data_IF_887193562919
#
_entry.id   IF_887193562919
#
_cell.length_a   1.000
_cell.length_b   1.000
_cell.length_c   1.000
_cell.angle_alpha   90.00
_cell.angle_beta   90.00
_cell.angle_gamma   90.00
#
_symmetry.space_group_name_H-M   'P 1'
#
loop_
_entity.id
_entity.type
_entity.pdbx_description
1 polymer ?
#
# COMPACT_ATOMS: atom_id res chain seq x y z
N UNK A 1 4.46 10.07 -31.27
CA UNK A 1 5.29 10.44 -30.51
C UNK A 1 4.45 10.76 -29.09
N UNK A 2 3.67 11.27 -29.23
CA UNK A 2 2.11 10.54 -27.72
C UNK A 2 2.26 9.58 -27.28
N UNK A 3 2.42 8.22 -27.52
CA UNK A 3 2.84 7.08 -26.98
C UNK A 3 3.27 6.89 -26.34
N UNK A 4 4.47 7.72 -26.90
CA UNK A 4 6.03 7.16 -26.24
C UNK A 4 6.67 8.16 -25.54
N UNK A 5 5.94 9.38 -25.45
CA UNK A 5 6.33 10.37 -24.45
C UNK A 5 5.37 9.63 -22.87
N UNK A 6 4.33 9.26 -23.13
CA UNK A 6 3.37 8.90 -21.88
C UNK A 6 4.13 7.10 -21.42
N UNK A 7 4.72 6.35 -22.73
CA UNK A 7 5.35 5.39 -21.98
C UNK A 7 6.46 5.38 -20.90
N UNK A 8 7.06 6.77 -21.67
CA UNK A 8 8.55 7.14 -20.87
C UNK A 8 7.73 7.88 -19.48
N UNK A 9 7.24 8.35 -19.62
CA UNK A 9 6.82 9.04 -18.10
C UNK A 9 6.26 7.70 -16.79
N UNK A 10 5.88 6.85 -17.55
CA UNK A 10 5.57 6.14 -16.79
C UNK A 10 6.74 5.35 -16.53
N UNK A 11 7.76 5.12 -17.09
CA UNK A 11 8.76 3.94 -16.66
C UNK A 11 9.40 5.05 -15.54
N UNK A 12 9.94 6.21 -15.88
CA UNK A 12 10.24 7.23 -14.94
C UNK A 12 9.69 6.94 -13.78
N UNK A 13 8.17 7.09 -13.68
CA UNK A 13 7.19 6.91 -12.54
C UNK A 13 7.63 5.78 -11.67
N UNK A 14 8.08 4.78 -12.15
CA UNK A 14 7.71 3.49 -12.06
C UNK A 14 9.21 3.25 -11.52
N UNK A 15 10.38 3.57 -11.71
CA UNK A 15 11.43 3.64 -10.91
C UNK A 15 11.81 4.50 -10.08
N UNK A 16 11.47 5.73 -10.32
CA UNK A 16 11.52 6.43 -8.92
C UNK A 16 10.78 6.07 -7.62
N UNK A 17 9.48 5.29 -8.28
CA UNK A 17 9.19 4.90 -6.95
C UNK A 17 9.65 3.52 -6.18
N UNK A 18 9.95 2.78 -7.37
CA UNK A 18 11.00 1.29 -6.93
C UNK A 18 12.31 1.74 -5.66
N UNK A 19 12.78 3.13 -6.68
CA UNK A 19 14.29 3.46 -5.76
C UNK A 19 13.46 3.88 -4.39
N UNK A 20 12.62 4.29 -4.32
CA UNK A 20 11.89 4.92 -2.78
C UNK A 20 11.16 3.51 -1.96
N UNK A 21 10.38 2.81 -2.63
CA UNK A 21 10.84 1.33 -1.88
C UNK A 21 11.89 0.78 -1.30
N UNK A 22 12.82 0.77 -2.19
CA UNK A 22 14.38 0.45 -1.84
C UNK A 22 14.51 1.16 -0.15
N UNK A 23 14.33 2.17 -0.23
CA UNK A 23 14.57 3.32 0.98
C UNK A 23 13.76 3.12 1.73
N UNK A 24 12.59 2.65 1.97
CA UNK A 24 11.66 2.34 2.80
C UNK A 24 11.81 1.19 3.63
N UNK A 25 12.44 0.22 2.65
CA UNK A 25 12.94 -0.91 3.19
C UNK A 25 14.38 -0.88 4.41
N UNK A 26 14.61 0.10 3.78
CA UNK A 26 16.54 0.64 4.76
C UNK A 26 15.50 1.40 6.23
N UNK A 27 14.69 2.19 5.73
CA UNK A 27 14.20 3.20 6.69
C UNK A 27 13.65 1.97 7.77
N UNK A 28 12.73 0.96 7.65
CA UNK A 28 11.76 0.18 7.98
C UNK A 28 12.89 -0.66 9.06
N UNK A 29 14.47 -1.29 8.92
CA UNK A 29 15.00 -1.97 9.58
C UNK A 29 15.78 -1.13 10.13
N UNK A 30 16.35 -0.09 10.08
CA UNK A 30 16.91 1.14 10.83
C UNK A 30 16.08 1.64 11.80
N UNK A 31 14.56 1.29 11.64
CA UNK A 31 13.75 2.16 12.88
C UNK A 31 13.56 0.77 13.68
N UNK A 32 13.03 -0.03 13.31
CA UNK A 32 13.06 -1.74 13.68
C UNK A 32 14.21 -1.57 15.13
N UNK A 33 15.74 -1.52 14.35
CA UNK A 33 16.53 -1.66 15.07
C UNK A 33 16.63 -0.88 16.32
N UNK A 34 16.17 0.55 16.51
CA UNK A 34 16.02 1.56 17.41
C UNK A 34 14.91 0.93 18.41
N UNK A 35 14.21 0.55 17.89
CA UNK A 35 12.68 0.64 18.73
C UNK A 35 13.22 -1.02 19.59
N UNK A 36 13.72 -1.38 18.99
CA UNK A 36 14.52 -3.28 19.95
C UNK A 36 15.57 -3.15 20.44
N UNK A 37 16.75 -1.84 20.28
CA UNK A 37 17.81 -1.20 21.12
C UNK A 37 19.30 -1.58 20.21
N UNK A 38 19.16 -2.65 19.35
CA UNK A 38 19.75 -3.28 18.56
C UNK A 38 20.09 -2.58 17.08
N UNK A 39 21.62 -2.61 16.43
CA UNK A 39 22.20 -2.03 15.18
C UNK A 39 21.43 -2.61 14.13
N UNK A 40 20.58 -1.91 13.05
CA UNK A 40 20.16 -1.98 12.12
C UNK A 40 21.42 -2.62 11.00
N UNK A 41 20.90 -2.77 9.58
CA UNK A 41 21.82 -2.87 8.59
C UNK A 41 23.05 -1.77 8.94
N UNK A 42 24.40 -2.57 8.66
CA UNK A 42 25.20 -1.35 8.72
C UNK A 42 26.61 -1.56 8.26
N UNK A 43 27.11 -3.06 8.28
CA UNK A 43 28.10 -3.36 7.64
C UNK A 43 28.36 -2.90 6.06
N UNK A 44 27.07 -3.31 5.30
CA UNK A 44 27.38 -3.69 3.72
C UNK A 44 27.03 -2.36 3.17
N UNK A 45 28.05 -1.39 3.00
CA UNK A 45 27.84 0.44 2.44
C UNK A 45 27.90 1.12 4.23
N UNK A 46 29.15 0.29 4.81
CA UNK A 46 29.31 1.15 6.45
C UNK A 46 28.97 2.54 6.07
N UNK A 47 29.57 3.08 4.86
CA UNK A 47 29.67 4.91 4.38
C UNK A 47 28.14 5.76 4.83
N UNK A 48 27.50 4.91 4.16
CA UNK A 48 26.10 4.96 3.59
C UNK A 48 25.20 4.39 4.96
N UNK A 49 25.66 3.99 6.16
CA UNK A 49 24.45 3.90 7.17
C UNK A 49 23.97 2.02 7.12
N UNK A 50 24.84 1.27 5.48
CA UNK A 50 23.85 -0.15 5.69
C UNK A 50 23.21 -0.26 4.17
N UNK A 51 22.99 1.18 3.60
CA UNK A 51 22.04 0.97 3.08
C UNK A 51 22.23 -0.10 1.41
N UNK A 52 23.45 -0.32 1.04
CA UNK A 52 23.58 -1.44 0.14
C UNK A 52 23.30 -3.10 0.24
N UNK A 53 22.41 -3.03 1.47
CA UNK A 53 22.04 -4.34 2.62
C UNK A 53 21.30 -4.89 1.33
N UNK A 54 20.02 -3.99 1.19
CA UNK A 54 18.82 -4.39 0.03
C UNK A 54 19.24 -4.83 -1.16
N UNK A 55 20.43 -4.03 -1.79
CA UNK A 55 21.24 -4.61 -2.69
C UNK A 55 21.52 -5.94 -2.99
N UNK A 56 22.45 -5.99 -1.71
CA UNK A 56 22.84 -7.70 -1.38
C UNK A 56 21.65 -8.64 -1.55
N UNK A 57 20.35 -8.30 -0.28
CA UNK A 57 19.58 -9.09 -0.38
C UNK A 57 18.69 -9.64 -1.46
N UNK A 58 18.97 -8.37 -2.22
CA UNK A 58 17.75 -8.78 -3.74
C UNK A 58 19.32 -9.95 -4.67
N UNK A 59 20.25 -9.36 -4.56
CA UNK A 59 21.59 -10.34 -5.17
C UNK A 59 21.58 -11.95 -5.02
N UNK A 60 21.21 -12.50 -3.51
CA UNK A 60 21.19 -13.23 -2.44
C UNK A 60 20.04 -13.87 -3.16
N UNK A 61 18.33 -13.09 -3.51
CA UNK A 61 16.93 -14.04 -3.99
C UNK A 61 17.24 -14.47 -5.18
N UNK A 62 18.07 -13.54 -5.83
CA UNK A 62 18.26 -13.88 -7.42
C UNK A 62 18.57 -15.36 -7.88
N UNK A 63 20.11 -15.48 -6.75
CA UNK A 63 21.31 -16.46 -7.24
C UNK A 63 20.24 -17.95 -6.57
N UNK A 64 20.00 -17.69 -5.27
CA UNK A 64 18.92 -19.06 -4.94
C UNK A 64 18.45 -19.50 -5.67
N UNK A 65 18.07 -20.99 -5.70
CA UNK A 65 17.60 -22.08 -6.11
C UNK A 65 16.33 -21.78 -6.41
N UNK A 66 14.97 -21.83 -7.29
CA UNK A 66 13.80 -22.21 -7.21
C UNK A 66 13.29 -22.81 -7.22
N UNK A 67 12.75 -24.08 -5.87
CA UNK A 67 11.99 -24.86 -5.83
C UNK A 67 10.53 -24.85 -6.32
N UNK A 68 9.85 -25.47 -6.76
CA UNK A 68 8.58 -25.96 -7.46
C UNK A 68 8.12 -27.43 -6.73
N UNK A 69 7.30 -27.08 -5.59
CA UNK A 69 6.50 -28.41 -5.26
C UNK A 69 6.03 -29.24 -6.08
N UNK A 70 6.27 -30.36 -5.66
CA UNK A 70 5.78 -31.88 -7.02
C UNK A 70 4.49 -32.02 -7.51
N UNK A 71 3.51 -31.36 -6.46
CA UNK A 71 2.27 -31.33 -6.48
C UNK A 71 1.52 -29.92 -6.70
N UNK A 72 2.46 -28.98 -6.53
CA UNK A 72 1.72 -27.42 -7.37
C UNK A 72 1.33 -27.65 -8.69
N UNK A 73 0.04 -26.26 -8.80
CA UNK A 73 -0.28 -26.32 -9.86
C UNK A 73 0.62 -24.97 -10.56
N UNK A 74 1.49 -25.52 -11.70
CA UNK A 74 2.87 -25.17 -11.96
C UNK A 74 2.12 -23.74 -12.57
N UNK A 75 1.03 -23.45 -13.12
CA UNK A 75 0.45 -21.86 -13.92
C UNK A 75 -0.01 -21.32 -12.88
N UNK A 76 -0.90 -21.50 -11.59
CA UNK A 76 -1.57 -20.61 -11.09
C UNK A 76 -0.27 -20.19 -10.11
N UNK A 77 0.67 -21.04 -9.47
CA UNK A 77 2.19 -20.71 -8.90
C UNK A 77 3.03 -19.74 -9.46
N UNK A 78 2.95 -20.04 -10.58
CA UNK A 78 3.65 -18.71 -11.43
C UNK A 78 3.37 -17.78 -11.42
N UNK A 79 1.80 -17.69 -11.89
CA UNK A 79 0.77 -16.70 -11.86
C UNK A 79 0.66 -15.32 -10.63
N UNK A 80 0.49 -16.11 -9.57
CA UNK A 80 0.70 -15.43 -8.68
C UNK A 80 1.25 -14.26 -7.75
N UNK A 81 2.67 -14.00 -8.07
CA UNK A 81 3.48 -13.41 -7.55
C UNK A 81 3.53 -12.20 -8.84
N UNK A 82 3.15 -12.68 -9.89
CA UNK A 82 2.91 -11.62 -10.88
C UNK A 82 1.74 -10.87 -11.14
N UNK A 83 0.67 -11.35 -10.70
CA UNK A 83 -0.50 -10.50 -10.35
C UNK A 83 -0.52 -9.55 -9.45
N UNK A 84 0.13 -9.97 -8.18
CA UNK A 84 0.02 -9.36 -7.00
C UNK A 84 1.13 -7.98 -7.38
N UNK A 85 2.52 -8.45 -7.85
CA UNK A 85 3.58 -7.49 -8.22
C UNK A 85 3.16 -6.41 -9.42
N UNK A 86 2.21 -7.33 -10.31
CA UNK A 86 1.52 -6.26 -11.32
C UNK A 86 0.67 -5.15 -11.25
N UNK A 87 -0.24 -5.41 -9.65
CA UNK A 87 -1.57 -4.71 -9.57
C UNK A 87 -0.97 -3.40 -8.33
N UNK A 88 0.52 -4.04 -8.07
CA UNK A 88 1.25 -2.92 -7.09
C UNK A 88 1.70 -1.99 -7.82
N UNK A 89 2.16 -2.60 -8.91
CA UNK A 89 2.89 -1.51 -9.89
C UNK A 89 1.59 -0.54 -10.76
N UNK A 90 0.65 -0.99 -11.04
CA UNK A 90 -0.63 -0.56 -11.51
C UNK A 90 -0.70 0.73 -10.34
N UNK A 91 -1.23 0.71 -9.05
CA UNK A 91 -1.34 1.50 -8.52
C UNK A 91 -0.46 2.65 -7.78
N UNK A 92 0.72 2.34 -8.06
CA UNK A 92 1.96 3.56 -8.05
C UNK A 92 1.76 4.51 -9.26
N UNK A 93 1.59 3.43 -10.52
CA UNK A 93 1.54 4.24 -11.69
C UNK A 93 0.45 5.33 -11.83
N UNK A 94 -0.56 5.18 -10.72
CA UNK A 94 -1.71 5.75 -10.77
C UNK A 94 -1.67 7.18 -10.29
N UNK A 95 -0.93 7.00 -8.92
CA UNK A 95 -0.34 8.29 -8.18
C UNK A 95 0.72 9.34 -8.51
N UNK A 96 0.02 10.46 -8.78
CA UNK A 96 0.85 11.86 -9.13
C UNK A 96 1.61 11.93 -8.06
N UNK A 97 2.94 12.87 -8.36
CA UNK A 97 3.83 13.15 -7.46
C UNK A 97 3.66 14.63 -7.07
N UNK A 98 3.38 15.28 -8.31
CA UNK A 98 2.94 17.24 -8.42
C UNK A 98 1.97 17.37 -9.25
N UNK A 99 1.69 18.42 -9.54
CA UNK A 99 -0.11 18.93 -10.85
C UNK A 99 0.74 18.64 -11.98
N UNK A 100 2.17 18.68 -12.49
CA UNK A 100 2.77 17.98 -13.62
C UNK A 100 3.77 16.50 -13.85
N UNK A 101 3.35 16.05 -12.69
CA UNK A 101 4.32 14.91 -12.56
C UNK A 101 3.86 13.71 -12.17
N UNK A 102 3.52 13.22 -13.44
CA UNK A 102 2.95 11.47 -13.29
C UNK A 102 2.14 11.60 -14.32
N UNK A 103 1.68 10.10 -14.36
CA UNK A 103 1.15 9.11 -15.28
C UNK A 103 -0.25 9.55 -15.63
N UNK A 104 -1.67 10.03 -14.62
CA UNK A 104 -2.48 10.76 -14.40
C UNK A 104 -2.39 12.01 -14.59
N UNK A 105 -1.37 12.77 -15.25
CA UNK A 105 -1.50 14.05 -15.26
C UNK A 105 -0.39 14.37 -16.40
N UNK A 106 -1.09 14.66 -17.60
CA UNK A 106 -0.43 15.35 -19.25
C UNK A 106 -0.68 16.73 -19.51
N UNK A 107 0.81 16.96 -19.56
CA UNK A 107 1.76 18.30 -19.97
C UNK A 107 0.08 18.71 -21.00
N UNK A 108 -0.48 18.48 -21.65
CA UNK A 108 -1.44 18.27 -22.09
C UNK A 108 -2.45 18.43 -21.67
N UNK A 109 -2.81 18.71 -19.92
CA UNK A 109 -4.21 19.03 -19.40
C UNK A 109 -5.20 17.91 -19.88
N UNK A 110 -4.86 17.02 -19.80
CA UNK A 110 -5.36 15.87 -20.01
C UNK A 110 -5.39 15.04 -18.99
N UNK A 111 -5.91 14.85 -17.70
CA UNK A 111 -5.74 14.10 -16.49
C UNK A 111 -6.57 12.83 -16.79
N UNK A 112 -6.33 11.67 -16.03
CA UNK A 112 -7.69 10.34 -16.14
C UNK A 112 -8.08 10.66 -15.23
N UNK A 113 -9.67 11.42 -15.16
CA UNK A 113 -10.89 11.69 -14.57
C UNK A 113 -11.21 10.50 -13.17
N UNK A 114 -10.49 9.64 -13.30
CA UNK A 114 -10.81 8.11 -12.94
C UNK A 114 -9.34 7.83 -12.05
N UNK A 115 -8.45 8.54 -11.89
CA UNK A 115 -7.01 7.50 -11.07
C UNK A 115 -6.95 7.02 -9.87
N UNK A 116 -7.94 8.17 -8.93
CA UNK A 116 -7.77 7.56 -7.55
C UNK A 116 -8.96 6.04 -7.55
N UNK A 117 -10.33 5.93 -8.58
CA UNK A 117 -10.98 4.75 -8.73
C UNK A 117 -10.08 3.56 -9.08
N UNK A 118 -9.36 4.00 -10.38
CA UNK A 118 -8.60 3.10 -10.58
C UNK A 118 -7.72 2.24 -9.57
N UNK A 119 -6.52 3.36 -9.43
CA UNK A 119 -6.14 2.93 -8.01
C UNK A 119 -6.30 2.03 -6.91
N UNK A 120 -7.44 2.29 -6.66
CA UNK A 120 -8.89 1.05 -5.69
C UNK A 120 -8.62 -0.55 -6.40
N UNK A 121 -9.11 0.00 -7.37
CA UNK A 121 -9.88 -0.98 -8.53
C UNK A 121 -7.96 -2.19 -8.14
N UNK A 122 -6.82 -1.55 -8.37
CA UNK A 122 -6.08 -2.16 -8.56
C UNK A 122 -5.59 -2.73 -6.86
N UNK A 123 -5.66 -2.30 -5.84
CA UNK A 123 -5.82 -2.67 -4.64
C UNK A 123 -6.25 -3.73 -4.56
N UNK A 124 -7.55 -3.73 -5.03
CA UNK A 124 -8.81 -4.64 -4.71
C UNK A 124 -8.11 -6.00 -5.47
N UNK A 125 -6.96 -6.22 -6.62
CA UNK A 125 -6.76 -7.24 -7.06
C UNK A 125 -5.61 -8.74 -6.37
N UNK A 126 -5.64 -7.60 -5.07
CA UNK A 126 -4.28 -8.36 -4.22
C UNK A 126 -4.88 -10.04 -3.83
N UNK A 127 -6.20 -9.64 -2.86
CA UNK A 127 -6.55 -11.04 -2.41
C UNK A 127 -6.83 -12.06 -3.16
N UNK A 128 -6.85 -11.65 -4.26
CA UNK A 128 -6.98 -12.74 -5.33
C UNK A 128 -6.10 -13.18 -5.69
N UNK A 129 -4.90 -12.61 -5.96
CA UNK A 129 -3.49 -13.01 -6.64
C UNK A 129 -2.61 -13.98 -5.14
N UNK A 130 -3.01 -13.37 -3.74
CA UNK A 130 -2.49 -14.19 -2.69
C UNK A 130 -3.41 -15.99 -2.41
N UNK A 131 -5.04 -15.53 -2.46
CA UNK A 131 -5.69 -16.69 -2.36
C UNK A 131 -5.06 -17.86 -3.60
N UNK A 132 -4.95 -16.99 -4.82
CA UNK A 132 -4.43 -18.17 -5.96
C UNK A 132 -3.01 -18.68 -5.90
N UNK A 133 -2.09 -18.13 -4.99
CA UNK A 133 -0.99 -18.78 -4.41
C UNK A 133 -0.99 -19.65 -3.22
N UNK A 134 -2.17 -19.68 -2.40
CA UNK A 134 -1.93 -20.40 -1.55
C UNK A 134 -2.83 -21.92 -2.34
N UNK A 135 -3.51 -21.52 -2.86
CA UNK A 135 -4.11 -22.42 -3.65
C UNK A 135 -3.49 -23.27 -4.36
N UNK A 136 -2.74 -22.99 -5.07
CA UNK A 136 -1.97 -23.54 -6.44
C UNK A 136 -0.42 -23.85 -6.07
N UNK A 137 0.12 -24.13 -4.57
CA UNK A 137 0.81 -24.27 -3.56
C UNK A 137 0.61 -25.76 -3.12
N UNK A 138 -0.83 -26.12 -3.10
CA UNK A 138 -1.55 -27.76 -2.82
C UNK A 138 -0.47 -28.07 -1.28
N UNK A 139 -0.40 -27.53 -0.27
CA UNK A 139 -0.72 -27.47 0.98
C UNK A 139 -0.82 -26.70 2.00
N UNK A 140 -1.97 -27.78 2.69
CA UNK A 140 -2.75 -27.48 3.50
C UNK A 140 -2.54 -26.03 4.12
N UNK A 141 -1.66 -26.00 4.96
CA UNK A 141 -1.11 -24.62 5.61
C UNK A 141 -1.04 -23.52 4.76
N UNK A 142 -0.86 -23.37 3.42
CA UNK A 142 -0.66 -22.51 2.61
C UNK A 142 -2.05 -22.13 1.93
N UNK A 143 -2.94 -22.84 2.11
CA UNK A 143 -4.18 -22.75 1.81
C UNK A 143 -5.23 -22.22 2.69
N UNK A 144 -5.17 -22.34 4.06
CA UNK A 144 -5.58 -21.76 4.93
C UNK A 144 -5.42 -20.62 5.39
N UNK A 145 -3.62 -20.35 5.07
CA UNK A 145 -2.99 -18.86 5.15
C UNK A 145 -3.96 -18.15 4.52
N UNK A 146 -4.15 -18.60 2.53
CA UNK A 146 -4.63 -17.71 1.66
C UNK A 146 -6.11 -17.27 1.77
N UNK A 147 -6.53 -17.90 2.04
CA UNK A 147 -7.81 -17.96 2.58
C UNK A 147 -8.37 -16.72 4.12
N UNK A 148 -7.22 -16.98 5.04
CA UNK A 148 -7.15 -15.76 5.98
C UNK A 148 -6.87 -14.59 5.70
N UNK A 149 -6.28 -14.50 4.46
CA UNK A 149 -6.00 -13.54 3.83
C UNK A 149 -6.76 -12.41 3.39
N UNK A 150 -7.37 -13.73 2.15
CA UNK A 150 -8.30 -12.61 1.22
C UNK A 150 -9.45 -12.98 2.65
N UNK A 151 -10.20 -13.42 2.85
CA UNK A 151 -11.31 -12.87 4.14
C UNK A 151 -10.54 -11.25 4.89
N UNK A 152 -9.29 -11.40 5.37
CA UNK A 152 -9.15 -9.78 6.24
C UNK A 152 -9.28 -9.05 4.91
N UNK A 153 -8.55 -9.25 3.82
CA UNK A 153 -8.68 -7.75 3.07
C UNK A 153 -9.99 -7.91 2.54
N UNK A 154 -10.85 -8.49 1.74
CA UNK A 154 -12.85 -7.86 1.78
C UNK A 154 -12.77 -7.53 2.50
N UNK A 155 -12.81 -7.72 4.16
CA UNK A 155 -13.17 -7.48 5.44
C UNK A 155 -12.75 -5.86 5.37
N UNK A 156 -11.69 -5.28 5.20
CA UNK A 156 -11.46 -4.07 5.55
C UNK A 156 -11.20 -3.29 4.06
N UNK A 157 -11.74 -3.80 2.90
CA UNK A 157 -11.81 -3.21 1.56
C UNK A 157 -13.17 -2.26 1.80
N UNK A 158 -14.48 -2.83 2.34
CA UNK A 158 -15.44 -2.13 2.46
C UNK A 158 -15.49 -0.87 3.54
N UNK A 159 -15.02 -1.11 4.15
CA UNK A 159 -14.55 0.30 5.08
C UNK A 159 -14.03 1.19 4.51
N UNK A 160 -13.02 0.60 3.51
CA UNK A 160 -11.77 1.46 3.44
C UNK A 160 -12.94 2.50 2.05
N UNK A 161 -13.68 1.60 1.45
CA UNK A 161 -14.34 2.18 0.38
C UNK A 161 -14.91 3.36 0.37
N UNK A 162 -15.95 2.98 1.57
CA UNK A 162 -17.26 3.78 2.32
C UNK A 162 -16.29 5.32 2.81
N UNK A 163 -14.78 5.21 3.12
CA UNK A 163 -14.08 6.36 3.50
C UNK A 163 -13.91 6.91 2.53
N UNK A 164 -13.41 6.30 1.32
CA UNK A 164 -12.77 7.13 0.12
C UNK A 164 -14.31 8.26 -0.67
N UNK A 165 -15.37 7.18 -0.47
CA UNK A 165 -16.49 7.45 -1.07
C UNK A 165 -16.56 9.18 -0.17
N UNK A 166 -16.16 8.96 0.60
CA UNK A 166 -16.89 9.91 1.36
C UNK A 166 -15.52 11.48 0.99
N UNK A 167 -14.81 11.25 0.64
CA UNK A 167 -13.46 12.20 -0.21
C UNK A 167 -13.88 12.36 -1.55
N UNK A 168 -14.63 11.51 -2.26
CA UNK A 168 -15.15 11.82 -3.80
C UNK A 168 -15.94 12.69 -3.59
N UNK A 169 -17.09 12.59 -2.73
CA UNK A 169 -18.17 13.28 -2.27
C UNK A 169 -17.77 14.84 -2.01
N UNK A 170 -16.92 14.76 -1.51
CA UNK A 170 -16.55 16.57 -0.89
C UNK A 170 -15.92 16.76 -2.32
N UNK A 171 -15.14 16.29 -2.94
CA UNK A 171 -14.57 16.93 -3.77
C UNK A 171 -15.40 16.91 -5.17
N UNK A 172 -15.78 16.06 -5.02
CA UNK A 172 -16.57 16.34 -6.48
C UNK A 172 -16.46 15.54 -7.63
N UNK A 173 -15.04 14.82 -7.40
CA UNK A 173 -14.64 14.22 -8.65
C UNK A 173 -13.37 12.93 -8.18
N UNK A 174 -13.41 11.77 -9.20
CA UNK A 174 -12.23 10.68 -8.75
C UNK A 174 -11.11 10.76 -9.26
N UNK A 175 -10.83 12.07 -10.18
CA UNK A 175 -9.41 12.53 -10.12
C UNK A 175 -8.06 12.97 -8.83
N UNK A 176 -7.00 12.57 -9.31
CA UNK A 176 -6.24 12.70 -7.99
C UNK A 176 -6.02 14.34 -7.78
N UNK A 177 -6.14 14.69 -9.26
CA UNK A 177 -5.78 16.15 -9.04
C UNK A 177 -6.50 17.32 -8.45
N UNK A 178 -8.02 16.86 -8.71
CA UNK A 178 -9.46 17.72 -8.26
C UNK A 178 -9.08 17.11 -6.78
N UNK A 179 -8.77 16.20 -6.12
CA UNK A 179 -8.99 15.98 -5.26
C UNK A 179 -8.24 16.97 -4.43
N UNK A 180 -6.87 16.69 -4.80
CA UNK A 180 -5.39 17.40 -4.40
C UNK A 180 -5.77 19.17 -4.30
N UNK A 181 -6.79 19.50 -5.12
CA UNK A 181 -6.61 21.50 -5.48
C UNK A 181 -8.30 21.18 -4.70
N UNK A 182 -9.33 20.47 -4.36
CA UNK A 182 -10.11 20.86 -3.30
C UNK A 182 -9.59 21.08 -2.06
N UNK A 183 -8.48 20.23 -1.59
CA UNK A 183 -7.51 20.31 -0.49
C UNK A 183 -6.80 21.70 -0.13
N UNK A 184 -6.93 22.55 -1.10
CA UNK A 184 -5.49 23.67 -1.17
C UNK A 184 -5.91 24.40 -0.03
N UNK A 185 -7.37 24.62 0.62
CA UNK A 185 -7.21 25.55 1.57
C UNK A 185 -7.60 24.84 3.31
N UNK A 186 -8.18 23.54 3.31
CA UNK A 186 -8.12 22.75 4.35
C UNK A 186 -8.11 21.30 3.97
N UNK A 187 -7.36 20.71 4.38
CA UNK A 187 -6.97 19.08 4.17
C UNK A 187 -7.91 18.65 4.46
N UNK A 188 -8.24 17.63 3.95
CA UNK A 188 -9.73 16.37 4.58
C UNK A 188 -9.29 15.41 5.62
N UNK A 189 -8.38 15.71 6.32
CA UNK A 189 -7.98 14.77 7.27
C UNK A 189 -9.04 15.38 8.47
N UNK A 190 -8.91 17.00 8.61
CA UNK A 190 -9.72 17.70 9.65
C UNK A 190 -11.19 17.75 9.13
N UNK A 191 -11.83 17.42 8.76
CA UNK A 191 -13.28 17.53 8.57
C UNK A 191 -13.78 16.03 8.80
N UNK A 192 -13.18 15.37 7.67
CA UNK A 192 -13.37 13.96 7.88
C UNK A 192 -12.24 13.37 8.82
N UNK A 193 -11.95 13.58 9.92
CA UNK A 193 -11.18 12.84 11.29
C UNK A 193 -11.37 11.34 11.39
N UNK A 194 -12.29 10.93 11.10
CA UNK A 194 -12.91 9.74 11.66
C UNK A 194 -12.56 8.79 10.48
N UNK A 195 -12.97 9.25 9.52
CA UNK A 195 -12.59 8.71 8.03
C UNK A 195 -11.16 8.69 8.17
N UNK A 196 -10.22 9.55 8.02
CA UNK A 196 -8.93 9.33 8.01
C UNK A 196 -7.77 8.08 8.97
N UNK A 197 -8.81 7.86 10.25
CA UNK A 197 -8.64 7.23 11.00
C UNK A 197 -8.58 5.55 10.57
N UNK A 198 -9.71 5.60 10.20
CA UNK A 198 -10.98 4.36 9.75
C UNK A 198 -9.59 4.10 8.52
N UNK A 199 -9.23 4.75 7.68
CA UNK A 199 -8.65 5.05 6.35
C UNK A 199 -7.39 4.00 6.29
N UNK A 200 -6.68 4.51 7.50
CA UNK A 200 -5.06 4.18 8.14
C UNK A 200 -5.46 2.94 8.26
N UNK A 201 -6.11 2.62 9.24
CA UNK A 201 -6.21 1.15 10.17
C UNK A 201 -6.81 0.22 8.92
N UNK A 202 -7.58 0.10 8.07
CA UNK A 202 -8.03 -0.30 7.26
C UNK A 202 -6.71 -0.57 5.80
N UNK A 203 -5.92 0.36 5.69
CA UNK A 203 -4.80 0.51 4.61
C UNK A 203 -3.89 -0.61 5.74
N UNK A 204 -3.33 -0.86 6.72
CA UNK A 204 -2.65 -1.28 7.51
C UNK A 204 -2.78 -2.59 7.93
N UNK A 205 -4.48 -3.42 7.84
CA UNK A 205 -5.02 -4.59 7.10
C UNK A 205 -4.92 -5.08 5.96
N UNK A 206 -5.31 -4.01 4.95
CA UNK A 206 -4.84 -4.79 3.56
C UNK A 206 -3.74 -5.01 3.28
N UNK A 207 -2.46 -3.99 3.75
CA UNK A 207 -1.08 -4.83 3.50
C UNK A 207 -0.84 -5.63 4.05
N UNK A 208 -1.19 -6.42 5.35
CA UNK A 208 -1.46 -7.43 6.19
C UNK A 208 0.09 -7.00 7.08
N UNK A 209 -0.09 -5.62 7.84
CA UNK A 209 0.84 -5.24 8.53
C UNK A 209 0.54 -5.28 10.12
N UNK A 210 1.25 -5.50 11.50
CA UNK A 210 0.98 -5.96 12.27
C UNK A 210 0.26 -5.18 12.90
N UNK A 211 -0.64 -5.10 13.54
CA UNK A 211 -1.37 -6.21 14.26
C UNK A 211 -1.94 -7.25 13.25
N UNK A 212 -2.72 -7.00 12.58
CA UNK A 212 -2.82 -7.68 10.93
C UNK A 212 -2.68 -8.75 10.47
N UNK A 213 -1.40 -8.96 10.53
CA UNK A 213 -0.53 -10.50 10.05
C UNK A 213 -0.98 -11.52 10.37
N UNK A 214 -1.86 -11.82 10.14
CA UNK A 214 -2.72 -12.94 11.09
C UNK A 214 -2.05 -14.16 9.18
N UNK A 215 -2.14 -13.88 8.21
CA UNK A 215 -2.06 -15.16 7.28
C UNK A 215 -0.40 -15.50 7.57
N UNK A 216 0.01 -14.54 7.63
CA UNK A 216 1.87 -15.17 8.32
C UNK A 216 2.25 -15.27 9.44
N UNK A 217 1.44 -15.75 10.52
CA UNK A 217 1.26 -16.07 11.50
C UNK A 217 2.58 -17.35 11.80
N UNK A 218 3.73 -16.99 11.97
CA UNK A 218 4.91 -18.26 12.04
C UNK A 218 4.28 -19.49 13.02
N UNK A 219 3.73 -19.21 13.90
CA UNK A 219 3.23 -20.13 15.53
C UNK A 219 2.10 -20.67 15.34
N UNK A 220 1.30 -20.59 14.20
CA UNK A 220 0.21 -20.90 13.93
C UNK A 220 0.30 -21.97 12.49
N UNK A 221 0.95 -21.23 11.22
CA UNK A 221 0.55 -21.65 10.25
C UNK A 221 2.00 -21.84 9.32
N UNK A 222 2.81 -21.91 9.92
CA UNK A 222 4.71 -21.79 9.68
C UNK A 222 5.10 -20.37 9.15
N UNK A 223 4.40 -20.00 7.93
CA UNK A 223 4.50 -18.59 6.92
C UNK A 223 3.47 -18.42 5.86
N UNK A 224 2.47 -19.14 6.41
CA UNK A 224 0.91 -19.16 5.78
C UNK A 224 1.04 -19.45 4.17
N UNK A 225 0.25 -18.73 3.91
CA UNK A 225 0.23 -18.45 1.99
C UNK A 225 1.78 -19.14 1.44
N UNK A 226 2.86 -18.01 2.02
CA UNK A 226 4.03 -18.07 1.08
C UNK A 226 5.11 -19.02 1.50
N UNK A 227 5.05 -19.93 2.34
CA UNK A 227 5.65 -21.10 3.07
C UNK A 227 6.03 -21.91 1.93
N UNK A 228 5.61 -21.95 0.63
CA UNK A 228 5.81 -22.95 -0.21
C UNK A 228 7.01 -22.19 -1.78
N UNK A 229 7.08 -21.04 -1.02
CA UNK A 229 7.63 -20.31 -2.33
C UNK A 229 9.17 -19.73 -1.66
N UNK A 230 10.05 -19.86 -2.78
CA UNK A 230 11.48 -19.91 -2.59
C UNK A 230 12.28 -18.65 -3.57
N UNK A 231 13.37 -18.82 -2.89
CA UNK A 231 14.29 -17.40 -4.11
C UNK A 231 13.32 -15.95 -4.68
N UNK A 232 13.60 -15.96 -5.89
CA UNK A 232 13.08 -14.55 -6.08
C UNK A 232 11.79 -14.50 -5.99
N UNK A 233 11.05 -15.75 -5.99
CA UNK A 233 9.69 -15.58 -6.18
C UNK A 233 9.40 -15.20 -4.48
N UNK A 234 9.57 -15.38 -3.71
CA UNK A 234 9.44 -15.34 -2.18
C UNK A 234 9.81 -13.79 -2.27
N UNK A 235 10.79 -13.09 -3.03
CA UNK A 235 11.54 -12.01 -2.72
C UNK A 235 10.38 -11.00 -3.51
N UNK A 236 9.87 -11.57 -4.65
CA UNK A 236 8.54 -10.40 -5.11
C UNK A 236 7.59 -10.52 -4.36
N UNK A 237 7.10 -10.91 -3.32
CA UNK A 237 5.87 -10.78 -3.05
C UNK A 237 6.40 -9.90 -2.01
N UNK A 238 7.56 -10.38 -1.17
CA UNK A 238 7.84 -9.00 0.44
C UNK A 238 8.03 -8.15 -0.52
N UNK A 239 8.70 -8.02 -1.55
CA UNK A 239 8.86 -6.60 -2.13
C UNK A 239 7.44 -5.94 -1.85
N UNK A 240 6.78 -6.69 -2.78
CA UNK A 240 4.85 -6.12 -3.41
C UNK A 240 4.37 -5.96 -1.78
N UNK A 241 4.66 -6.39 -0.99
CA UNK A 241 4.01 -5.89 0.32
C UNK A 241 4.77 -4.45 0.75
N UNK A 242 6.23 -4.17 0.48
CA UNK A 242 6.23 -3.16 0.93
C UNK A 242 5.88 -2.05 -0.43
N UNK A 243 5.87 -1.76 -1.82
CA UNK A 243 5.13 -1.41 -2.51
C UNK A 243 3.95 -1.13 -2.03
N UNK A 244 3.20 -1.99 -1.58
CA UNK A 244 1.53 -1.73 -1.21
C UNK A 244 1.41 -0.77 0.11
N UNK A 245 2.60 -0.98 0.86
CA UNK A 245 2.63 -0.48 2.36
C UNK A 245 3.05 1.15 1.70
N UNK A 246 3.81 1.75 0.63
CA UNK A 246 4.15 2.52 0.14
C UNK A 246 3.24 3.37 -0.62
N UNK A 247 2.24 2.93 -1.40
CA UNK A 247 1.45 3.19 -2.31
C UNK A 247 0.03 3.71 -1.18
N UNK A 248 -0.26 2.99 -0.27
CA UNK A 248 -0.95 3.52 0.78
C UNK A 248 -0.96 4.74 1.79
N UNK A 249 -0.05 4.83 1.36
CA UNK A 249 1.01 6.07 2.06
C UNK A 249 1.04 7.26 1.78
N UNK A 250 1.09 6.75 -0.02
CA UNK A 250 1.24 7.88 -1.15
C UNK A 250 -0.54 8.61 -0.75
N UNK A 251 -1.47 7.45 -1.44
CA UNK A 251 -3.08 7.53 -1.60
C UNK A 251 -3.69 8.35 -0.35
N UNK A 252 -3.30 8.01 0.89
CA UNK A 252 -3.52 8.77 2.44
C UNK A 252 -3.24 10.23 2.31
N UNK A 253 -1.88 10.37 1.44
CA UNK A 253 -1.33 11.89 1.32
C UNK A 253 -2.02 12.18 0.42
N UNK A 254 -2.44 12.12 -0.98
CA UNK A 254 -3.43 12.07 -1.99
C UNK A 254 -4.75 12.32 -1.42
N UNK A 255 -5.59 12.04 -0.73
CA UNK A 255 -6.77 11.83 -0.36
C UNK A 255 -7.17 12.74 0.79
N UNK A 256 -6.11 12.76 1.68
CA UNK A 256 -6.53 13.26 3.18
C UNK A 256 -5.57 14.46 3.25
N UNK A 257 -4.39 14.57 3.27
CA UNK A 257 -3.57 15.26 3.35
C UNK A 257 -3.01 16.43 2.62
N UNK A 258 -3.71 16.83 1.40
CA UNK A 258 -3.66 17.95 0.47
C UNK A 258 -2.64 17.56 -0.18
N UNK A 259 -2.36 16.34 -0.93
CA UNK A 259 -1.52 15.90 -1.79
C UNK A 259 0.00 16.68 -1.83
N UNK A 260 0.31 17.07 -3.08
CA UNK A 260 1.87 17.91 -2.97
C UNK A 260 1.86 19.44 -2.40
N UNK A 261 0.52 19.78 -2.07
CA UNK A 261 0.74 21.41 -1.57
C UNK A 261 1.04 21.34 -0.19
N UNK A 262 2.16 22.60 0.00
CA UNK A 262 2.71 22.44 0.99
C UNK A 262 3.13 24.02 1.17
N UNK A 263 4.03 24.75 2.40
CA UNK A 263 4.94 25.90 2.12
C UNK A 263 5.81 25.96 0.32
N UNK A 264 5.93 26.85 0.47
CA UNK A 264 6.29 27.75 -1.09
C UNK A 264 8.22 27.30 -1.05
N UNK A 265 9.02 27.11 0.23
CA UNK A 265 9.96 26.72 0.30
C UNK A 265 10.40 25.26 -0.47
N UNK A 266 9.69 24.30 -0.23
CA UNK A 266 10.43 22.95 -0.89
C UNK A 266 9.46 22.98 -2.14
N UNK A 267 9.73 21.79 -3.62
CA UNK A 267 9.12 21.62 -4.02
C UNK A 267 8.19 21.08 -4.11
N UNK A 268 7.00 20.91 -4.97
CA UNK A 268 6.08 19.90 -4.35
C UNK A 268 6.17 18.44 -4.49
N UNK A 269 7.07 17.88 -5.42
CA UNK A 269 7.18 16.45 -5.56
C UNK A 269 8.24 15.99 -3.81
N UNK A 270 8.91 17.12 -3.27
CA UNK A 270 9.18 16.55 -2.33
C UNK A 270 8.53 16.54 -0.73
N UNK A 271 7.81 17.89 -1.27
CA UNK A 271 6.44 17.90 -0.25
C UNK A 271 5.71 16.67 -0.24
N UNK A 272 5.18 15.92 -1.19
CA UNK A 272 4.62 14.96 -1.80
C UNK A 272 5.34 13.69 -0.62
N UNK A 273 6.56 13.36 -1.03
CA UNK A 273 7.18 12.87 -0.31
C UNK A 273 7.36 12.60 1.16
N UNK A 274 7.62 13.56 1.73
CA UNK A 274 7.33 13.56 3.12
C UNK A 274 6.17 13.24 3.42
N UNK A 275 5.49 13.68 3.02
CA UNK A 275 4.30 13.14 3.80
C UNK A 275 3.45 11.61 3.53
N UNK A 276 4.38 11.32 2.00
CA UNK A 276 3.78 9.46 2.47
C UNK A 276 4.87 8.89 3.16
N UNK A 277 6.53 9.46 3.89
CA UNK A 277 7.31 9.04 4.48
C UNK A 277 6.79 8.93 5.81
N UNK A 278 5.79 10.25 6.66
CA UNK A 278 5.11 10.16 7.77
C UNK A 278 4.69 9.31 7.82
N UNK A 279 3.54 9.12 7.26
CA UNK A 279 2.54 8.04 7.22
C UNK A 279 2.78 6.52 6.59
N UNK A 280 3.96 6.35 5.67
CA UNK A 280 5.07 4.97 6.23
C UNK A 280 5.02 4.68 7.70
N UNK A 281 5.49 5.38 8.08
CA UNK A 281 6.45 5.93 9.57
C UNK A 281 5.46 5.28 10.88
N UNK A 282 4.28 6.08 10.61
CA UNK A 282 3.13 5.88 10.95
C UNK A 282 2.53 3.95 11.36
N UNK A 283 2.63 3.68 9.94
CA UNK A 283 2.46 1.89 9.77
C UNK A 283 3.56 1.07 10.39
N UNK A 284 4.78 1.70 10.37
CA UNK A 284 6.05 0.97 10.67
C UNK A 284 6.18 0.98 12.86
N UNK A 285 5.55 2.14 13.28
CA UNK A 285 5.52 2.13 14.52
C UNK A 285 4.19 1.15 14.90
N UNK A 286 2.99 1.33 14.55
CA UNK A 286 1.80 0.43 14.50
C UNK A 286 2.50 -0.89 14.71
N UNK A 287 3.29 -1.48 13.53
CA UNK A 287 3.79 -2.53 13.50
C UNK A 287 4.88 -3.10 14.81
N UNK A 288 5.77 -2.22 15.19
CA UNK A 288 6.49 -2.71 16.23
C UNK A 288 6.05 -2.59 17.85
N UNK A 289 4.75 -1.67 17.81
CA UNK A 289 4.29 -1.18 19.24
C UNK A 289 3.32 -1.68 19.84
N UNK A 290 2.83 -3.01 18.48
CA UNK A 290 0.72 -3.55 18.54
C UNK A 290 0.74 -4.58 19.07
N UNK A 291 0.83 -5.47 19.71
CA UNK A 291 0.42 -7.14 19.49
C UNK A 291 -0.65 -7.73 18.41
N UNK A 292 -0.14 -8.38 18.43
CA UNK A 292 -1.05 -9.30 16.96
C UNK A 292 -2.59 -10.06 17.09
N UNK A 293 -4.00 -9.03 16.63
CA UNK A 293 -4.99 -9.56 16.99
C UNK A 293 -5.36 -11.19 16.17
N UNK A 294 -6.13 -11.49 17.11
CA UNK A 294 -7.26 -12.95 17.10
C UNK A 294 -7.78 -12.60 15.42
N UNK A 295 -8.00 -13.59 14.29
CA UNK A 295 -8.71 -13.76 13.85
C UNK A 295 -10.15 -13.19 13.87
N UNK A 296 -11.03 -13.70 15.05
CA UNK A 296 -12.34 -13.05 15.06
C UNK A 296 -12.86 -11.76 15.95
N UNK A 297 -11.53 -11.74 16.10
CA UNK A 297 -11.17 -10.07 16.65
C UNK A 297 -11.22 -8.96 15.59
N UNK A 298 -10.15 -9.90 14.24
CA UNK A 298 -9.65 -8.90 13.29
C UNK A 298 -11.43 -8.56 12.39
N UNK A 299 -12.33 -10.07 12.16
CA UNK A 299 -13.71 -9.71 11.40
C UNK A 299 -14.15 -8.73 12.21
N UNK A 300 -14.22 -8.87 13.72
CA UNK A 300 -15.54 -8.20 14.32
C UNK A 300 -14.88 -6.51 14.45
N UNK A 301 -13.61 -6.46 14.35
CA UNK A 301 -13.22 -5.10 13.86
C UNK A 301 -13.74 -4.25 12.60
N UNK A 302 -13.80 -5.05 11.97
CA UNK A 302 -14.07 -4.48 10.34
C UNK A 302 -15.47 -4.84 10.25
N UNK A 303 -16.50 -5.40 10.73
CA UNK A 303 -17.77 -5.51 9.97
C UNK A 303 -18.53 -4.44 11.27
N UNK A 304 -18.24 -5.23 12.31
CA UNK A 304 -19.01 -4.24 13.57
C UNK A 304 -18.58 -2.86 13.84
N UNK A 305 -17.32 -2.61 14.08
CA UNK A 305 -16.48 -1.27 14.61
C UNK A 305 -16.63 -0.26 13.11
N UNK A 306 -16.08 -0.60 12.07
CA UNK A 306 -15.40 0.22 11.03
C UNK A 306 -16.56 0.40 10.03
N UNK A 307 -17.26 -0.62 9.92
CA UNK A 307 -18.27 -0.07 8.87
C UNK A 307 -19.26 0.74 9.34
N UNK A 308 -19.63 0.78 10.57
CA UNK A 308 -20.62 1.06 10.82
C UNK A 308 -19.98 3.00 11.10
N UNK A 309 -18.88 2.74 11.45
CA UNK A 309 -17.96 4.25 11.93
C UNK A 309 -17.76 5.38 10.35
N UNK A 310 -17.44 4.00 9.64
CA UNK A 310 -17.30 4.41 8.07
C UNK A 310 -19.12 5.09 7.24
N UNK A 311 -19.69 4.85 7.83
CA UNK A 311 -21.15 4.90 7.38
C UNK A 311 -21.35 6.26 7.79
N UNK A 312 -21.23 6.60 9.17
CA UNK A 312 -21.44 7.56 10.08
C UNK A 312 -20.21 8.45 9.37
N UNK A 313 -19.39 8.27 8.80
CA UNK A 313 -18.21 9.54 8.01
C UNK A 313 -18.23 9.71 7.04
N UNK A 314 -19.48 8.97 6.08
CA UNK A 314 -19.83 9.04 4.81
C UNK A 314 -21.42 10.07 4.99
N UNK A 315 -22.10 10.02 6.12
CA UNK A 315 -23.09 10.75 6.81
C UNK A 315 -22.47 12.09 6.68
N UNK A 316 -21.26 12.63 7.49
CA UNK A 316 -20.95 13.51 8.14
C UNK A 316 -20.60 14.16 6.32
N UNK A 317 -19.93 13.39 5.69
CA UNK A 317 -20.04 14.49 4.41
C UNK A 317 -20.97 14.62 3.45
N UNK A 318 -21.80 13.96 3.12
CA UNK A 318 -23.31 14.65 2.75
C UNK A 318 -23.55 15.86 3.59
N UNK A 319 -23.36 15.89 5.16
CA UNK A 319 -23.82 16.91 6.00
C UNK A 319 -22.86 18.45 5.97
N UNK A 320 -21.69 18.17 5.55
CA UNK A 320 -21.37 19.21 5.19
C UNK A 320 -20.78 19.91 3.55
N UNK A 321 -21.07 19.05 2.59
CA UNK A 321 -21.28 19.26 1.46
C UNK A 321 -23.14 20.00 1.16
N UNK A 322 -23.84 19.55 1.86
CA UNK A 322 -25.11 19.73 2.24
C UNK A 322 -24.89 21.70 2.59
N UNK A 323 -24.11 21.56 3.65
CA UNK A 323 -24.50 23.12 4.03
C UNK A 323 -23.47 24.03 3.43
N UNK A 324 -22.70 23.40 2.26
CA UNK A 324 -21.70 24.52 1.21
C UNK A 324 -20.24 24.72 1.54
N UNK A 325 -20.23 23.96 2.52
CA UNK A 325 -18.79 24.39 3.35
C UNK A 325 -17.35 23.85 1.84
N UNK A 326 -17.97 22.66 1.07
CA UNK A 326 -16.86 22.34 0.02
C UNK A 326 -17.37 22.14 -0.91
#
# INVERSE_FOLDING_TARGET
>A
MAVMTIFLEVVIVVVIALINVLNFIWIFRKFMGRMFDFYGPYYVGYRIGGWLQNLADGIKLFVKEIIVPAKADKMGYLLAPIIYIGSSILILATIPFSENFGVATNESGSYVPAGALFALAAFAIAPFSILLAGWASNNKYTLIGGMRSAAQMMSYEIPLLMTVASVFLLAGSYGFVDIVDAQHDIWFAFPLFIGFLIFLVCLAAEVEIIPFDLPEAEAELVEGWTTEYGGMRFGLFYFTTTIRSYAGGALATALFLGGWHGPALIPDEIWFLIKAYIVYTIFQWMTWSLPRVRVDQMLGIGWKRLLPLAVINLMIAVALKSMGWF
#
